data_IF_959630119042
#
_entry.id   IF_959630119042
#
_cell.length_a   1.000
_cell.length_b   1.000
_cell.length_c   1.000
_cell.angle_alpha   90.00
_cell.angle_beta   90.00
_cell.angle_gamma   90.00
#
_symmetry.space_group_name_H-M   'P 1'
#
loop_
_entity.id
_entity.type
_entity.pdbx_description
1 polymer ?
#
# COMPACT_ATOMS: atom_id res chain seq x y z
N UNK A 1 -0.86 11.68 16.33
CA UNK A 1 0.20 11.99 15.16
C UNK A 1 0.27 14.11 14.82
N UNK A 2 -0.79 14.24 14.28
CA UNK A 2 -0.71 15.18 13.91
C UNK A 2 -0.88 16.80 14.46
N UNK A 3 -1.37 16.58 15.87
CA UNK A 3 -1.02 17.83 16.98
C UNK A 3 0.35 17.51 17.56
N UNK A 4 0.77 16.35 17.47
CA UNK A 4 2.30 16.61 18.01
C UNK A 4 3.21 17.38 17.08
N UNK A 5 2.98 17.00 15.92
CA UNK A 5 4.04 17.85 14.87
C UNK A 5 3.68 19.25 14.79
N UNK A 6 2.52 19.53 15.10
CA UNK A 6 2.47 20.71 14.86
C UNK A 6 3.36 21.56 16.23
N UNK A 7 2.89 20.75 17.22
CA UNK A 7 3.30 21.63 18.21
C UNK A 7 5.08 21.33 18.04
N UNK A 8 5.64 20.88 17.67
CA UNK A 8 6.96 20.59 17.62
C UNK A 8 7.30 21.65 16.10
N UNK A 9 6.69 22.08 15.65
CA UNK A 9 7.05 23.51 14.39
C UNK A 9 6.86 24.35 14.88
N UNK A 10 5.95 24.40 16.01
CA UNK A 10 5.60 26.03 16.87
C UNK A 10 6.79 25.81 18.20
N UNK A 11 7.10 24.81 18.31
CA UNK A 11 8.45 25.14 19.61
C UNK A 11 9.59 25.53 18.92
N UNK A 12 9.98 24.33 17.61
CA UNK A 12 11.12 24.99 16.89
C UNK A 12 11.40 26.46 15.91
N UNK A 13 9.91 27.01 15.50
CA UNK A 13 9.87 28.83 15.33
C UNK A 13 9.75 29.38 16.11
N UNK A 14 9.60 29.16 17.52
CA UNK A 14 9.96 30.19 18.85
C UNK A 14 11.03 29.99 18.97
N UNK A 15 12.00 29.50 18.65
CA UNK A 15 13.48 29.41 19.28
C UNK A 15 14.31 29.35 18.11
N UNK A 16 13.99 29.10 16.62
CA UNK A 16 15.44 29.42 15.53
C UNK A 16 14.99 30.75 15.23
N UNK A 17 15.44 31.43 14.15
CA UNK A 17 15.41 32.22 13.71
C UNK A 17 15.76 32.27 12.21
N UNK A 18 15.07 30.76 11.74
CA UNK A 18 14.90 30.20 10.34
C UNK A 18 13.78 30.43 10.00
N UNK A 19 13.99 30.20 8.74
CA UNK A 19 12.56 30.33 7.34
C UNK A 19 11.64 29.41 7.99
N UNK A 20 10.24 29.91 7.55
CA UNK A 20 8.99 28.54 8.04
C UNK A 20 9.27 27.33 7.19
N UNK A 21 9.97 27.53 6.10
CA UNK A 21 10.05 26.02 4.87
C UNK A 21 11.07 25.47 5.49
N UNK A 22 12.10 26.55 6.08
CA UNK A 22 13.16 25.22 6.71
C UNK A 22 12.57 24.36 7.79
N UNK A 23 12.12 24.72 8.65
CA UNK A 23 11.55 23.94 9.42
C UNK A 23 10.55 23.15 9.57
N UNK A 24 9.93 23.50 8.81
CA UNK A 24 8.47 22.67 8.03
C UNK A 24 9.31 21.11 7.39
N UNK A 25 10.66 21.47 6.84
CA UNK A 25 11.32 20.33 5.60
C UNK A 25 12.00 19.59 6.96
N UNK A 26 12.73 20.11 7.63
CA UNK A 26 13.23 19.45 8.52
C UNK A 26 12.62 18.55 9.90
N UNK A 27 11.53 19.19 10.75
CA UNK A 27 10.87 18.39 11.06
C UNK A 27 9.87 17.52 10.72
N UNK A 28 9.46 17.49 9.04
CA UNK A 28 8.61 16.55 8.31
C UNK A 28 9.51 15.59 8.68
N UNK A 29 11.25 15.64 7.80
CA UNK A 29 12.28 14.47 7.66
C UNK A 29 12.07 13.82 8.74
N UNK A 30 12.36 14.13 10.32
CA UNK A 30 12.72 13.57 11.19
C UNK A 30 11.09 13.49 11.61
N UNK A 31 10.06 13.60 11.79
CA UNK A 31 8.92 13.20 12.19
C UNK A 31 8.73 11.74 12.03
N UNK A 32 8.88 10.35 12.89
CA UNK A 32 8.88 9.31 12.63
C UNK A 32 7.34 9.23 11.86
N UNK A 33 7.04 8.24 10.49
CA UNK A 33 6.23 8.27 10.03
C UNK A 33 5.86 7.05 10.27
N UNK A 34 5.34 7.15 11.69
CA UNK A 34 5.69 6.06 12.46
C UNK A 34 4.31 4.85 12.15
N UNK A 35 3.26 5.40 10.99
CA UNK A 35 2.48 5.01 10.42
C UNK A 35 2.54 4.31 8.99
N UNK A 36 3.98 3.98 8.37
CA UNK A 36 4.20 4.12 6.81
C UNK A 36 4.76 2.72 7.34
N UNK A 37 5.35 2.36 8.53
CA UNK A 37 5.06 0.22 9.44
C UNK A 37 3.65 0.17 9.37
N UNK A 38 2.62 0.45 9.51
CA UNK A 38 1.18 0.17 9.79
C UNK A 38 0.46 0.57 8.61
N UNK A 39 0.90 0.35 7.43
CA UNK A 39 0.34 -0.56 6.36
C UNK A 39 0.26 -2.07 6.61
N UNK A 40 -0.77 -2.43 6.30
CA UNK A 40 -1.44 -4.02 6.63
C UNK A 40 0.06 -4.98 5.78
N UNK A 41 0.69 -5.32 6.24
CA UNK A 41 1.94 -6.03 5.80
C UNK A 41 1.71 -6.70 5.00
N UNK A 42 2.09 -6.51 3.57
CA UNK A 42 1.64 -7.37 2.44
C UNK A 42 1.06 -8.39 2.81
N UNK A 43 1.59 -9.47 3.42
CA UNK A 43 1.16 -10.68 3.75
C UNK A 43 -0.60 -11.15 4.18
N UNK A 44 -1.17 -10.78 5.35
CA UNK A 44 -2.35 -10.67 5.21
C UNK A 44 -3.31 -10.23 4.58
N UNK A 45 -2.96 -9.20 3.69
CA UNK A 45 -3.51 -8.83 2.51
C UNK A 45 -3.59 -10.18 1.33
N UNK A 46 -2.28 -10.31 1.16
CA UNK A 46 -1.73 -11.68 -0.11
C UNK A 46 -2.60 -12.55 0.84
N UNK A 47 -3.02 -12.95 1.66
CA UNK A 47 -3.44 -13.85 2.18
C UNK A 47 -5.12 -13.63 2.21
N UNK A 48 -5.58 -12.39 2.23
CA UNK A 48 -6.88 -12.29 1.88
C UNK A 48 -7.31 -12.19 0.77
N UNK A 49 -6.16 -11.58 -0.70
CA UNK A 49 -6.26 -12.17 -1.86
C UNK A 49 -6.16 -13.54 -2.33
N UNK A 50 -5.76 -14.02 -1.81
CA UNK A 50 -5.45 -15.60 -1.99
C UNK A 50 -6.47 -16.65 -1.58
N UNK A 51 -7.69 -15.85 -0.29
CA UNK A 51 -8.84 -16.90 0.20
C UNK A 51 -9.75 -16.52 -0.94
N UNK A 52 -9.66 -14.81 -1.25
CA UNK A 52 -11.21 -14.41 -1.86
C UNK A 52 -10.66 -15.06 -3.53
N UNK A 53 -9.47 -15.07 -4.45
CA UNK A 53 -9.20 -16.16 -5.12
C UNK A 53 -10.07 -17.18 -5.41
N UNK A 54 -11.36 -17.23 -5.94
CA UNK A 54 -12.09 -18.54 -6.11
C UNK A 54 -11.20 -19.47 -7.07
N UNK A 55 -10.27 -20.36 -6.86
CA UNK A 55 -9.93 -21.34 -7.59
C UNK A 55 -10.58 -22.04 -8.43
N UNK A 56 -10.97 -21.11 -9.54
CA UNK A 56 -11.44 -22.15 -10.46
C UNK A 56 -11.60 -23.53 -11.02
N UNK A 57 -12.47 -24.61 -10.71
CA UNK A 57 -12.31 -25.25 -10.44
C UNK A 57 -11.77 -25.98 -12.04
N UNK A 58 -10.75 -26.99 -11.92
CA UNK A 58 -10.72 -27.07 -13.66
C UNK A 58 -11.58 -28.11 -13.92
N UNK A 59 -12.03 -28.64 -15.23
CA UNK A 59 -12.87 -29.37 -15.74
C UNK A 59 -12.88 -30.86 -15.41
N UNK A 60 -13.53 -31.57 -15.96
CA UNK A 60 -13.60 -33.00 -15.87
C UNK A 60 -12.49 -33.65 -16.02
N UNK A 61 -12.32 -33.27 -17.08
CA UNK A 61 -10.96 -33.22 -17.84
C UNK A 61 -9.28 -32.74 -17.66
N UNK A 62 -9.43 -31.92 -16.59
CA UNK A 62 -8.72 -31.70 -15.38
C UNK A 62 -8.37 -30.29 -15.95
N UNK A 63 -8.98 -29.41 -17.42
CA UNK A 63 -8.22 -28.40 -17.87
C UNK A 63 -8.70 -27.17 -17.27
N UNK A 64 -8.66 -26.14 -17.85
CA UNK A 64 -9.08 -24.63 -16.92
C UNK A 64 -10.78 -24.54 -17.65
N UNK A 65 -11.53 -23.98 -17.02
CA UNK A 65 -12.65 -23.86 -17.65
C UNK A 65 -12.63 -22.99 -18.71
N UNK A 66 -13.91 -23.31 -19.77
CA UNK A 66 -13.74 -23.12 -20.81
C UNK A 66 -13.68 -21.23 -21.15
N UNK A 67 -14.37 -20.73 -20.21
CA UNK A 67 -14.26 -19.09 -19.83
C UNK A 67 -12.79 -18.88 -20.38
N UNK A 68 -11.70 -19.55 -19.52
CA UNK A 68 -10.37 -18.75 -19.46
C UNK A 68 -9.58 -19.86 -19.99
N UNK A 69 -10.13 -20.44 -21.30
CA UNK A 69 -9.47 -21.02 -22.50
C UNK A 69 -9.64 -20.20 -23.58
N UNK A 70 -10.19 -19.43 -23.33
CA UNK A 70 -10.66 -18.71 -24.89
C UNK A 70 -9.86 -17.53 -24.90
N UNK A 71 -8.63 -16.82 -25.82
CA UNK A 71 -8.13 -15.46 -25.80
C UNK A 71 -8.75 -14.88 -26.72
N UNK A 72 -8.89 -13.62 -26.28
CA UNK A 72 -9.72 -12.28 -27.14
C UNK A 72 -9.54 -12.72 -28.93
N UNK A 73 -9.11 -13.60 -29.41
CA UNK A 73 -8.72 -14.10 -30.94
C UNK A 73 -9.48 -15.43 -31.24
N UNK A 74 -10.12 -16.03 -30.28
CA UNK A 74 -10.48 -17.11 -30.26
C UNK A 74 -9.60 -18.66 -30.24
N UNK A 75 -8.11 -18.30 -30.29
CA UNK A 75 -7.66 -19.44 -30.40
C UNK A 75 -7.33 -20.48 -28.93
N UNK A 76 -7.30 -21.18 -28.89
CA UNK A 76 -7.04 -21.61 -28.02
C UNK A 76 -5.88 -21.75 -26.95
N UNK A 77 -5.78 -21.83 -25.21
CA UNK A 77 -4.33 -22.06 -25.26
C UNK A 77 -3.61 -23.28 -25.16
N UNK A 78 -2.88 -23.41 -26.19
CA UNK A 78 -1.40 -24.63 -26.17
C UNK A 78 -0.92 -25.35 -25.32
#
# INVERSE_FOLDING_TARGET
>A
PAIQLKNEIKAHAAITDESTSTIIHSTLRTYPLSDAGQHPTNEPLMLMIQRQRTTETVDADGRLPDKLRKTYRDEGFI
#
